data_IF_755252217324
#
_entry.id   IF_755252217324
#
_cell.length_a   1.000
_cell.length_b   1.000
_cell.length_c   1.000
_cell.angle_alpha   90.00
_cell.angle_beta   90.00
_cell.angle_gamma   90.00
#
_symmetry.space_group_name_H-M   'P 1'
#
loop_
_entity.id
_entity.type
_entity.pdbx_description
1 polymer ?
#
# COMPACT_ATOMS: atom_id res chain seq x y z
N UNK A 1 4.57 27.57 -16.16
CA UNK A 1 4.50 25.93 -15.79
C UNK A 1 2.99 25.19 -15.50
N UNK A 2 3.44 23.80 -15.75
CA UNK A 2 2.69 23.12 -16.24
C UNK A 2 1.90 22.99 -14.97
N UNK A 3 0.44 22.56 -14.91
CA UNK A 3 -0.16 22.48 -13.38
C UNK A 3 0.36 20.74 -12.45
N UNK A 4 0.73 20.17 -13.17
CA UNK A 4 1.25 18.92 -12.84
C UNK A 4 2.63 19.52 -11.82
N UNK A 5 3.48 20.43 -12.69
CA UNK A 5 4.88 20.73 -12.24
C UNK A 5 4.97 21.64 -10.82
N UNK A 6 3.47 22.66 -11.13
CA UNK A 6 3.14 23.34 -9.77
C UNK A 6 2.73 22.63 -8.28
N UNK A 7 1.75 21.80 -8.85
CA UNK A 7 1.59 20.87 -7.67
C UNK A 7 2.60 19.98 -7.21
N UNK A 8 3.37 19.58 -7.99
CA UNK A 8 4.57 18.78 -6.79
C UNK A 8 5.86 19.76 -6.38
N UNK A 9 5.85 21.00 -7.16
CA UNK A 9 7.07 21.78 -5.93
C UNK A 9 6.14 22.38 -5.05
N UNK A 10 4.92 22.46 -5.14
CA UNK A 10 4.54 23.12 -4.24
C UNK A 10 4.00 22.16 -2.88
N UNK A 11 3.94 20.99 -3.36
CA UNK A 11 3.94 19.98 -1.98
C UNK A 11 5.19 19.71 -0.93
N UNK A 12 6.16 19.27 -2.25
CA UNK A 12 7.60 19.09 -1.89
C UNK A 12 8.03 20.48 -1.40
N UNK A 13 7.94 21.85 -1.15
CA UNK A 13 8.34 23.09 -1.18
C UNK A 13 7.46 23.01 0.15
N UNK A 14 6.40 22.61 0.82
CA UNK A 14 5.53 22.77 1.74
C UNK A 14 6.26 22.09 2.83
N UNK A 15 6.50 20.45 2.73
CA UNK A 15 6.75 19.52 3.31
C UNK A 15 8.20 19.94 3.84
N UNK A 16 9.01 20.11 2.78
CA UNK A 16 10.42 20.77 3.72
C UNK A 16 10.44 21.85 4.13
N UNK A 17 9.55 22.80 3.86
CA UNK A 17 9.58 24.37 4.74
C UNK A 17 8.92 23.99 6.36
N UNK A 18 7.71 23.03 6.41
CA UNK A 18 7.42 22.90 7.72
C UNK A 18 8.74 21.89 8.70
N UNK A 19 9.14 21.07 7.75
CA UNK A 19 10.43 20.08 8.73
C UNK A 19 11.42 21.22 8.90
N UNK A 20 11.84 21.89 8.12
CA UNK A 20 13.03 23.02 8.11
C UNK A 20 12.52 23.77 9.70
N UNK A 21 11.35 24.00 9.37
CA UNK A 21 10.96 25.30 10.75
C UNK A 21 10.93 24.62 12.09
N UNK A 22 10.21 23.28 12.03
CA UNK A 22 10.25 22.38 13.25
C UNK A 22 11.63 22.31 13.46
N UNK A 23 12.64 21.83 13.04
CA UNK A 23 14.35 21.51 12.84
C UNK A 23 14.56 23.15 14.09
N UNK A 24 14.22 24.12 13.62
CA UNK A 24 14.99 26.11 13.55
C UNK A 24 14.00 25.75 15.04
N UNK A 25 12.77 25.77 15.33
CA UNK A 25 12.12 26.22 16.35
C UNK A 25 12.25 25.32 17.37
N UNK A 26 11.93 23.89 17.30
CA UNK A 26 12.16 22.99 18.43
C UNK A 26 13.52 22.68 19.29
N UNK A 27 14.10 23.21 20.41
CA UNK A 27 14.78 23.17 21.07
C UNK A 27 15.32 20.97 21.61
N UNK A 28 16.19 20.96 20.61
CA UNK A 28 16.77 19.42 20.38
C UNK A 28 17.67 19.45 21.96
N UNK A 29 17.75 19.09 22.94
CA UNK A 29 18.48 18.61 24.42
C UNK A 29 18.55 16.79 24.10
N UNK A 30 19.18 16.50 23.41
CA UNK A 30 18.95 15.32 23.95
C UNK A 30 19.99 14.72 25.10
N UNK A 31 19.54 13.19 25.39
CA UNK A 31 19.56 12.73 26.85
C UNK A 31 19.42 11.30 26.23
N UNK A 32 20.76 10.51 26.67
CA UNK A 32 20.20 9.04 26.61
C UNK A 32 18.93 8.14 26.78
N UNK A 33 18.19 8.76 28.06
CA UNK A 33 17.09 7.94 28.42
C UNK A 33 15.77 8.82 27.63
N UNK A 34 15.76 10.26 26.57
CA UNK A 34 15.53 10.85 25.74
C UNK A 34 15.00 10.02 24.55
N UNK A 35 16.26 9.29 24.14
CA UNK A 35 17.01 8.65 23.06
C UNK A 35 16.53 7.14 23.00
N UNK A 36 16.28 6.73 23.87
CA UNK A 36 15.92 4.84 24.25
C UNK A 36 14.71 4.63 23.75
N UNK A 37 14.28 3.67 23.29
CA UNK A 37 13.00 3.14 22.95
C UNK A 37 11.82 3.08 24.19
N UNK A 38 11.00 3.23 23.33
CA UNK A 38 9.87 3.56 24.80
C UNK A 38 9.09 2.23 24.43
N UNK A 39 9.15 1.41 25.45
CA UNK A 39 8.14 0.32 26.01
C UNK A 39 7.77 0.26 27.22
N UNK A 40 6.50 1.02 27.18
CA UNK A 40 5.82 1.42 28.16
C UNK A 40 6.56 1.89 29.79
N UNK A 41 7.41 2.80 29.58
CA UNK A 41 8.33 3.30 30.78
C UNK A 41 9.50 2.17 31.08
N UNK A 42 9.56 0.54 30.26
CA UNK A 42 10.31 -0.16 30.91
C UNK A 42 11.56 -0.05 29.76
N UNK A 43 12.41 -1.00 30.05
CA UNK A 43 13.71 -1.07 29.16
C UNK A 43 13.33 -2.39 28.19
N UNK A 44 13.49 -2.00 27.21
CA UNK A 44 12.92 -3.25 25.93
C UNK A 44 13.68 -4.48 26.32
N UNK A 45 12.74 -5.69 26.53
CA UNK A 45 13.63 -7.10 26.66
C UNK A 45 14.08 -7.26 25.17
N UNK A 46 14.18 -6.72 24.54
CA UNK A 46 15.11 -7.09 22.93
C UNK A 46 14.64 -6.36 21.99
N UNK A 47 14.59 -6.69 20.83
CA UNK A 47 14.64 -5.80 20.03
C UNK A 47 13.16 -5.84 19.01
N UNK A 48 12.51 -4.62 18.60
CA UNK A 48 11.64 -4.46 18.26
C UNK A 48 11.00 -5.54 16.75
N UNK A 49 12.28 -5.81 16.10
CA UNK A 49 13.04 -6.35 14.71
C UNK A 49 12.30 -8.36 15.44
N UNK A 50 10.69 -7.85 15.83
CA UNK A 50 10.27 -9.79 15.95
C UNK A 50 9.76 -10.27 14.65
N UNK A 51 9.48 -11.97 14.71
CA UNK A 51 9.37 -12.35 13.52
C UNK A 51 8.14 -12.11 13.87
N UNK A 52 7.14 -11.78 12.04
CA UNK A 52 5.95 -11.34 11.90
C UNK A 52 5.33 -12.32 11.70
N UNK A 53 3.76 -12.02 11.81
CA UNK A 53 2.69 -13.23 11.49
C UNK A 53 2.83 -13.56 9.87
N UNK A 54 3.07 -14.66 9.61
CA UNK A 54 2.68 -15.30 8.07
C UNK A 54 1.56 -14.88 7.15
N UNK A 55 0.44 -14.43 8.10
CA UNK A 55 -0.82 -14.34 7.90
C UNK A 55 -0.67 -12.79 7.08
N UNK A 56 -0.58 -11.97 7.12
CA UNK A 56 -0.20 -10.37 6.87
C UNK A 56 0.57 -10.94 5.92
N UNK A 57 1.68 -11.47 5.73
CA UNK A 57 2.51 -11.69 4.42
C UNK A 57 2.01 -12.31 2.99
N UNK A 58 0.58 -13.49 3.27
CA UNK A 58 -0.34 -14.14 2.49
C UNK A 58 -0.91 -12.43 2.01
N UNK A 59 -1.43 -12.24 2.88
CA UNK A 59 -2.65 -10.61 2.42
C UNK A 59 -1.89 -9.87 1.17
N UNK A 60 -0.31 -9.97 1.52
CA UNK A 60 0.63 -8.91 0.94
C UNK A 60 0.81 -9.54 -0.77
N UNK A 61 1.07 -11.03 -0.58
CA UNK A 61 1.27 -11.64 -1.87
C UNK A 61 -0.15 -11.82 -2.41
N UNK A 62 -1.04 -11.54 -2.11
CA UNK A 62 -3.05 -11.65 -2.62
C UNK A 62 -2.93 -10.30 -3.14
N UNK A 63 -2.55 -9.14 -2.17
CA UNK A 63 -2.45 -7.54 -2.81
C UNK A 63 -1.92 -7.59 -4.16
N UNK A 64 -0.58 -7.92 -4.29
CA UNK A 64 0.31 -7.52 -5.39
C UNK A 64 -0.36 -8.63 -6.53
N UNK A 65 -0.94 -9.66 -6.58
CA UNK A 65 -1.47 -10.32 -7.49
C UNK A 65 -2.78 -9.57 -8.01
N UNK A 66 -3.43 -9.36 -6.93
CA UNK A 66 -4.79 -8.45 -7.63
C UNK A 66 -4.66 -7.04 -8.46
N UNK A 67 -3.63 -6.45 -7.65
CA UNK A 67 -3.13 -5.42 -8.06
C UNK A 67 -2.61 -5.23 -9.94
N UNK A 68 -1.64 -6.36 -9.83
CA UNK A 68 -1.32 -6.88 -11.16
C UNK A 68 -2.55 -7.10 -12.49
N UNK A 69 -3.67 -7.60 -11.88
CA UNK A 69 -4.73 -8.45 -12.37
C UNK A 69 -5.62 -6.97 -12.64
N UNK A 70 -6.04 -6.29 -11.76
CA UNK A 70 -6.58 -4.24 -12.13
C UNK A 70 -5.49 -4.08 -13.10
N UNK A 71 -4.45 -3.57 -12.60
CA UNK A 71 -3.46 -3.13 -14.01
C UNK A 71 -3.96 -3.92 -15.27
N UNK A 72 -4.28 -4.55 -15.61
CA UNK A 72 -4.65 -5.61 -16.77
C UNK A 72 -6.20 -5.02 -17.69
N UNK A 73 -7.13 -4.63 -16.37
CA UNK A 73 -8.51 -4.38 -16.20
C UNK A 73 -8.40 -2.96 -16.40
N UNK A 74 -7.57 -1.95 -16.38
CA UNK A 74 -7.18 -0.64 -16.72
C UNK A 74 -7.42 0.11 -17.98
N UNK A 75 -7.21 -0.69 -18.76
CA UNK A 75 -7.29 -0.52 -20.60
C UNK A 75 -8.56 -0.68 -21.11
N UNK A 76 -9.87 -0.95 -20.41
CA UNK A 76 -10.90 -1.62 -20.74
C UNK A 76 -11.61 0.05 -21.29
N UNK A 77 -11.61 0.87 -20.65
CA UNK A 77 -12.39 1.80 -21.30
C UNK A 77 -12.11 2.40 -23.05
N UNK A 78 -10.61 2.54 -23.10
CA UNK A 78 -10.33 2.53 -24.40
C UNK A 78 -10.41 1.27 -25.35
N UNK A 79 -10.18 -0.03 -24.68
CA UNK A 79 -10.71 -0.93 -25.48
C UNK A 79 -12.09 -1.03 -26.26
N UNK A 80 -12.83 -0.67 -25.30
CA UNK A 80 -14.64 -1.00 -25.42
C UNK A 80 -14.88 0.59 -27.15
N UNK A 81 -13.94 1.13 -27.17
CA UNK A 81 -13.79 2.23 -28.39
C UNK A 81 -13.26 1.43 -29.63
N UNK A 82 -12.43 0.17 -29.54
CA UNK A 82 -12.00 -0.79 -31.07
C UNK A 82 -13.42 -1.41 -31.77
N UNK A 83 -13.26 -1.46 -32.68
CA UNK A 83 -14.05 -2.11 -33.55
C UNK A 83 -14.66 -3.22 -33.09
N UNK A 84 -14.24 -4.31 -32.19
CA UNK A 84 -14.72 -5.19 -31.93
C UNK A 84 -15.26 -5.27 -30.14
N UNK A 85 -15.79 -4.58 -29.72
CA UNK A 85 -16.25 -4.31 -28.27
C UNK A 85 -16.65 -5.30 -27.38
N UNK A 86 -17.07 -6.67 -28.24
CA UNK A 86 -17.94 -7.88 -27.72
C UNK A 86 -16.89 -8.54 -27.70
N UNK A 87 -15.43 -8.24 -28.17
CA UNK A 87 -14.43 -9.34 -28.10
C UNK A 87 -14.03 -9.22 -26.79
N UNK A 88 -13.58 -7.46 -26.72
CA UNK A 88 -13.06 -7.31 -25.57
C UNK A 88 -13.81 -7.32 -24.33
N UNK A 89 -15.13 -7.50 -24.18
CA UNK A 89 -15.98 -7.75 -22.94
C UNK A 89 -16.22 -9.04 -22.55
N UNK A 90 -16.41 -9.93 -23.92
CA UNK A 90 -15.86 -11.91 -23.29
C UNK A 90 -14.71 -12.00 -22.41
N UNK A 91 -13.14 -11.12 -23.01
CA UNK A 91 -12.01 -11.51 -22.36
C UNK A 91 -12.12 -10.41 -20.62
N UNK A 92 -12.73 -9.18 -20.97
CA UNK A 92 -12.73 -9.01 -19.45
C UNK A 92 -13.69 -9.88 -18.72
N UNK A 93 -14.64 -10.41 -19.15
CA UNK A 93 -15.86 -10.81 -18.44
C UNK A 93 -14.61 -12.55 -17.99
N UNK A 94 -14.12 -12.77 -18.67
CA UNK A 94 -13.72 -14.02 -17.95
C UNK A 94 -12.29 -13.75 -17.15
N UNK A 95 -12.09 -12.61 -17.46
CA UNK A 95 -10.81 -12.23 -16.25
C UNK A 95 -11.84 -12.25 -15.33
N UNK A 96 -12.11 -11.52 -14.86
CA UNK A 96 -13.17 -10.61 -13.31
C UNK A 96 -13.56 -12.72 -13.04
N UNK A 97 -13.69 -13.61 -13.64
CA UNK A 97 -14.42 -14.67 -13.38
C UNK A 97 -13.18 -15.40 -12.81
N UNK A 98 -12.41 -15.05 -13.35
CA UNK A 98 -10.85 -16.07 -12.96
C UNK A 98 -10.53 -15.53 -11.37
N UNK A 99 -10.72 -14.29 -11.70
CA UNK A 99 -9.81 -13.32 -10.52
C UNK A 99 -11.21 -13.55 -9.15
N UNK A 100 -12.59 -13.86 -9.22
CA UNK A 100 -13.37 -14.37 -8.51
C UNK A 100 -13.19 -15.74 -8.17
N UNK A 101 -13.12 -16.81 -8.59
CA UNK A 101 -12.59 -17.95 -7.92
C UNK A 101 -11.84 -18.30 -7.41
N UNK A 102 -10.28 -17.08 -8.29
CA UNK A 102 -9.07 -16.90 -7.05
C UNK A 102 -9.16 -16.84 -5.52
N UNK A 103 -9.88 -15.74 -5.27
CA UNK A 103 -10.85 -15.18 -4.35
C UNK A 103 -12.04 -16.38 -3.40
N UNK A 104 -12.38 -16.93 -4.11
CA UNK A 104 -13.57 -17.86 -3.42
C UNK A 104 -12.36 -18.94 -2.96
N UNK A 105 -11.15 -19.19 -4.02
CA UNK A 105 -10.60 -20.25 -3.17
C UNK A 105 -9.99 -19.99 -2.31
N UNK A 106 -9.34 -19.17 -2.22
CA UNK A 106 -8.19 -18.60 -0.68
C UNK A 106 -9.07 -18.46 0.38
N UNK A 107 -10.16 -17.81 0.39
CA UNK A 107 -11.64 -17.59 1.42
C UNK A 107 -11.55 -18.85 1.61
N UNK A 108 -11.73 -19.99 0.88
CA UNK A 108 -12.15 -21.49 1.59
C UNK A 108 -10.90 -22.07 2.35
N UNK A 109 -10.04 -21.80 2.12
CA UNK A 109 -9.01 -22.29 2.47
C UNK A 109 -8.32 -21.65 4.04
N UNK A 110 -9.05 -20.51 4.18
CA UNK A 110 -9.09 -19.83 5.54
C UNK A 110 -7.81 -18.62 5.32
N UNK A 111 -6.98 -18.32 4.42
CA UNK A 111 -6.18 -17.65 3.78
C UNK A 111 -6.66 -15.76 4.12
N UNK A 112 -8.03 -16.27 4.55
CA UNK A 112 -8.49 -14.27 4.85
C UNK A 112 -8.93 -14.53 6.44
N UNK A 113 -8.75 -15.76 7.24
CA UNK A 113 -9.08 -15.90 8.40
C UNK A 113 -8.21 -15.23 9.10
N UNK A 114 -9.00 -13.84 10.04
CA UNK A 114 -7.72 -13.30 10.87
C UNK A 114 -7.61 -14.24 11.95
N UNK A 115 -6.68 -14.94 13.11
CA UNK A 115 -6.35 -15.22 14.55
C UNK A 115 -6.96 -14.34 15.59
N UNK A 116 -7.91 -14.58 16.07
CA UNK A 116 -7.86 -14.21 17.24
C UNK A 116 -7.19 -14.54 17.99
#
# INVERSE_FOLDING_TARGET
>A
MNMITFMFSLSMALSLALTALNFWLAQMTPDSEKLSPYECGFDPLGSARLPFSIRFFLVAILFLLFDLEIALLLPLPWAMQLDNPTTTLTWASTLIIILTLGLVYEWTQGGLEWAE
#
